data_IF_372861319563
#
_entry.id   IF_372861319563
#
_cell.length_a   1.000
_cell.length_b   1.000
_cell.length_c   1.000
_cell.angle_alpha   90.00
_cell.angle_beta   90.00
_cell.angle_gamma   90.00
#
_symmetry.space_group_name_H-M   'P 1'
#
loop_
_entity.id
_entity.type
_entity.pdbx_description
1 polymer ?
#
# COMPACT_ATOMS: atom_id res chain seq x y z
N UNK A 1 -15.80 62.75 44.31
CA UNK A 1 -16.40 61.21 44.26
C UNK A 1 -15.85 60.13 43.51
N UNK A 2 -15.66 59.38 43.81
CA UNK A 2 -15.82 57.84 43.23
C UNK A 2 -15.48 57.48 41.64
N UNK A 3 -14.42 57.04 40.85
CA UNK A 3 -13.76 55.90 41.11
C UNK A 3 -12.70 55.62 39.95
N UNK A 4 -11.53 55.18 40.48
CA UNK A 4 -11.18 53.56 40.30
C UNK A 4 -11.22 52.94 38.60
N UNK A 5 -10.14 52.24 38.21
CA UNK A 5 -10.03 51.82 37.68
C UNK A 5 -10.62 51.33 35.78
N UNK A 6 -9.50 51.01 35.10
CA UNK A 6 -8.75 49.42 34.89
C UNK A 6 -7.49 49.80 33.90
N UNK A 7 -6.12 49.31 33.97
CA UNK A 7 -5.30 49.35 33.04
C UNK A 7 -5.43 47.93 32.72
N UNK A 8 -5.87 47.33 31.28
CA UNK A 8 -5.87 46.41 30.80
C UNK A 8 -4.41 45.71 30.83
N UNK A 9 -3.77 44.82 30.98
CA UNK A 9 -2.55 43.67 30.24
C UNK A 9 -3.27 42.90 29.51
N UNK A 10 -2.51 43.51 28.10
CA UNK A 10 -2.30 42.31 26.93
C UNK A 10 -1.66 41.15 27.39
N UNK A 11 -1.87 40.26 27.85
CA UNK A 11 -1.24 39.03 27.88
C UNK A 11 -0.62 38.09 26.06
N UNK A 12 0.04 38.23 25.52
CA UNK A 12 0.33 37.87 24.67
C UNK A 12 0.37 35.97 24.69
N UNK A 13 -0.61 35.78 24.15
CA UNK A 13 -0.60 33.92 24.46
C UNK A 13 0.39 33.40 23.45
N UNK A 14 1.59 32.71 23.74
CA UNK A 14 2.36 31.77 23.12
C UNK A 14 1.72 30.36 23.18
N UNK A 15 1.88 29.98 21.79
CA UNK A 15 1.55 28.71 21.42
C UNK A 15 2.83 28.25 21.62
N UNK A 16 2.64 27.18 22.72
CA UNK A 16 3.67 26.45 23.36
C UNK A 16 3.84 24.97 22.05
N UNK A 17 4.78 24.59 21.05
CA UNK A 17 4.98 23.95 20.40
C UNK A 17 5.31 22.55 21.40
N UNK A 18 3.91 21.89 21.59
CA UNK A 18 4.12 20.61 21.62
C UNK A 18 5.43 19.72 21.15
N UNK A 19 6.09 18.88 21.93
CA UNK A 19 7.32 17.87 21.22
C UNK A 19 6.43 16.87 20.44
N UNK A 20 6.83 16.65 19.40
CA UNK A 20 6.53 14.95 18.60
C UNK A 20 6.71 14.27 19.63
N UNK A 21 6.01 13.40 20.36
CA UNK A 21 5.88 11.97 21.01
C UNK A 21 6.99 11.36 19.84
N UNK A 22 8.12 10.78 20.63
CA UNK A 22 9.23 9.79 20.43
C UNK A 22 8.07 8.66 20.64
N UNK A 23 8.29 7.77 19.59
CA UNK A 23 7.77 6.40 19.45
C UNK A 23 9.26 5.79 20.65
N UNK A 24 8.94 5.70 22.29
CA UNK A 24 9.55 4.61 22.64
C UNK A 24 9.10 3.15 22.24
N UNK A 25 10.00 2.81 21.00
CA UNK A 25 9.83 1.47 20.72
C UNK A 25 9.79 0.67 21.82
N UNK A 26 9.14 -0.11 22.12
CA UNK A 26 9.09 -1.49 22.84
C UNK A 26 10.02 -2.81 22.73
N UNK A 27 10.62 -3.32 23.63
CA UNK A 27 11.84 -4.44 23.08
C UNK A 27 11.05 -5.40 22.35
N UNK A 28 10.05 -5.98 22.10
CA UNK A 28 9.50 -6.54 21.41
C UNK A 28 9.18 -6.17 19.96
N UNK A 29 9.08 -4.89 19.70
CA UNK A 29 9.04 -4.17 18.37
C UNK A 29 10.26 -4.02 17.97
N UNK A 30 11.37 -3.62 18.75
CA UNK A 30 13.04 -3.89 18.35
C UNK A 30 13.40 -5.19 18.13
N UNK A 31 12.60 -6.50 18.59
CA UNK A 31 12.90 -8.13 18.34
C UNK A 31 12.38 -8.40 16.46
N UNK A 32 11.14 -7.85 16.58
CA UNK A 32 10.23 -7.99 15.28
C UNK A 32 11.01 -7.04 14.19
N UNK A 33 11.20 -5.91 14.39
CA UNK A 33 12.35 -5.72 13.27
C UNK A 33 13.11 -6.25 12.74
N UNK A 34 14.16 -6.44 13.79
CA UNK A 34 15.40 -7.29 13.40
C UNK A 34 15.06 -8.80 12.57
N UNK A 35 14.09 -9.27 12.98
CA UNK A 35 13.25 -10.38 12.17
C UNK A 35 13.27 -10.29 11.00
N UNK A 36 12.09 -9.01 10.85
CA UNK A 36 12.10 -8.85 9.29
C UNK A 36 13.08 -8.36 8.29
N UNK A 37 14.35 -7.55 9.17
CA UNK A 37 15.20 -7.38 8.16
C UNK A 37 16.08 -8.12 7.66
N UNK A 38 16.10 -9.02 8.14
CA UNK A 38 16.83 -10.75 8.31
C UNK A 38 15.79 -11.53 7.07
N UNK A 39 14.68 -11.31 7.15
CA UNK A 39 14.02 -12.22 6.31
C UNK A 39 13.87 -11.41 4.69
N UNK A 40 13.98 -10.57 5.19
CA UNK A 40 13.90 -9.39 4.07
C UNK A 40 15.10 -9.71 3.07
N UNK A 41 16.33 -9.62 3.89
CA UNK A 41 17.93 -9.91 3.40
C UNK A 41 18.21 -11.02 2.54
N UNK A 42 16.81 -12.02 3.20
CA UNK A 42 17.02 -13.55 2.97
C UNK A 42 16.59 -13.58 1.42
N UNK A 43 15.58 -12.73 1.56
CA UNK A 43 14.94 -12.60 0.21
C UNK A 43 15.35 -11.90 -0.80
N UNK A 44 16.44 -10.76 -0.57
CA UNK A 44 16.80 -10.22 -1.63
C UNK A 44 17.99 -10.54 -2.51
N UNK A 45 18.71 -11.36 -1.30
CA UNK A 45 19.33 -12.55 -1.95
C UNK A 45 19.11 -13.72 -2.90
N UNK A 46 18.16 -14.04 -2.50
CA UNK A 46 17.53 -14.97 -3.52
C UNK A 46 16.91 -14.08 -4.70
N UNK A 47 16.88 -12.98 -5.00
CA UNK A 47 16.28 -12.30 -5.79
C UNK A 47 16.92 -10.98 -6.46
N UNK A 48 18.23 -11.09 -6.72
CA UNK A 48 19.26 -10.08 -6.72
C UNK A 48 19.07 -8.82 -7.61
N UNK A 49 18.09 -9.14 -8.71
CA UNK A 49 17.74 -7.73 -10.11
C UNK A 49 16.42 -7.08 -8.91
N UNK A 50 15.71 -7.85 -8.80
CA UNK A 50 14.45 -7.35 -7.98
C UNK A 50 14.60 -6.87 -6.58
N UNK A 51 15.54 -7.17 -5.72
CA UNK A 51 16.02 -6.90 -4.68
C UNK A 51 16.82 -5.26 -4.57
N UNK A 52 17.40 -4.96 -5.86
CA UNK A 52 18.60 -3.34 -6.30
C UNK A 52 16.43 -3.14 -6.66
N UNK A 53 16.07 -3.56 -7.92
CA UNK A 53 14.75 -2.68 -8.23
C UNK A 53 13.61 -3.41 -8.50
N UNK A 54 12.34 -3.28 -7.56
CA UNK A 54 11.26 -4.01 -7.47
C UNK A 54 10.92 -3.70 -9.08
N UNK A 55 11.23 -3.37 -9.54
CA UNK A 55 10.67 -3.36 -11.02
C UNK A 55 10.92 -4.39 -12.29
N UNK A 56 12.09 -5.19 -11.51
CA UNK A 56 13.01 -6.26 -12.31
C UNK A 56 12.20 -7.74 -12.62
N UNK A 57 12.71 -8.74 -13.28
CA UNK A 57 12.48 -10.00 -13.47
C UNK A 57 13.06 -10.86 -11.67
N UNK A 58 11.43 -11.05 -11.11
CA UNK A 58 11.71 -11.91 -10.16
C UNK A 58 10.68 -13.05 -10.17
N UNK A 59 10.48 -13.30 -8.78
CA UNK A 59 9.48 -14.76 -8.64
C UNK A 59 9.19 -14.86 -7.55
N UNK A 60 8.75 -16.52 -6.98
CA UNK A 60 8.46 -16.58 -5.92
C UNK A 60 9.52 -17.50 -4.88
N UNK A 61 9.36 -17.64 -3.29
CA UNK A 61 10.48 -18.69 -3.04
C UNK A 61 9.59 -18.88 -1.39
N UNK A 62 9.26 -20.30 -1.49
CA UNK A 62 8.74 -20.66 -0.43
C UNK A 62 9.48 -21.70 0.57
N UNK A 63 9.86 -21.24 2.05
CA UNK A 63 10.74 -21.66 2.73
C UNK A 63 9.72 -22.45 3.88
N UNK A 64 9.23 -23.81 4.10
CA UNK A 64 8.27 -24.41 4.81
C UNK A 64 9.01 -24.44 6.02
N UNK A 65 10.07 -24.26 6.47
CA UNK A 65 10.93 -24.29 7.83
C UNK A 65 10.15 -23.09 8.61
N UNK A 66 10.49 -22.20 8.02
CA UNK A 66 9.68 -20.29 8.46
C UNK A 66 8.63 -19.84 8.10
N UNK A 67 7.96 -21.18 7.43
CA UNK A 67 6.52 -20.60 6.88
C UNK A 67 6.60 -19.58 6.23
N UNK A 68 8.05 -19.25 5.56
CA UNK A 68 7.89 -17.31 4.92
C UNK A 68 8.16 -17.60 3.48
N UNK A 69 7.31 -16.95 2.50
CA UNK A 69 6.90 -16.81 1.28
C UNK A 69 7.79 -15.53 0.72
N UNK A 70 8.81 -15.58 0.07
CA UNK A 70 9.29 -14.17 -0.55
C UNK A 70 7.98 -13.87 -1.64
N UNK A 71 8.17 -12.59 -2.75
CA UNK A 71 7.26 -12.29 -3.36
C UNK A 71 7.70 -11.30 -3.96
N UNK A 72 8.85 -11.53 -4.99
CA UNK A 72 9.79 -9.96 -5.15
C UNK A 72 9.60 -10.38 -7.11
N UNK A 73 9.64 -8.87 -7.40
CA UNK A 73 9.54 -8.51 -8.94
C UNK A 73 8.47 -8.52 -9.54
N UNK A 74 8.39 -8.32 -10.67
CA UNK A 74 7.58 -8.50 -11.73
C UNK A 74 6.28 -9.68 -11.76
N UNK A 75 7.28 -11.00 -11.71
CA UNK A 75 6.60 -12.23 -11.58
C UNK A 75 6.38 -12.14 -13.01
N UNK A 76 6.51 -12.04 -13.67
CA UNK A 76 6.81 -11.78 -15.67
C UNK A 76 6.71 -13.43 -15.88
N UNK A 77 7.45 -13.76 -15.55
CA UNK A 77 8.13 -15.38 -15.58
C UNK A 77 8.15 -16.36 -14.25
N UNK A 78 7.16 -16.08 -14.01
CA UNK A 78 6.76 -17.00 -12.75
C UNK A 78 6.35 -18.08 -13.33
N UNK A 79 6.86 -19.31 -12.35
CA UNK A 79 6.16 -20.36 -12.84
C UNK A 79 4.22 -20.67 -11.80
N UNK A 80 3.30 -20.31 -12.29
CA UNK A 80 2.25 -20.31 -11.86
C UNK A 80 1.07 -21.21 -11.41
N UNK A 81 1.74 -22.71 -12.44
CA UNK A 81 0.98 -23.72 -11.72
C UNK A 81 1.65 -24.31 -11.02
N UNK A 82 3.25 -24.24 -10.80
CA UNK A 82 4.12 -24.74 -9.95
C UNK A 82 3.70 -23.92 -8.32
N UNK A 83 3.23 -22.75 -8.35
CA UNK A 83 3.29 -22.03 -7.55
C UNK A 83 1.69 -22.58 -6.38
N UNK A 84 0.69 -22.57 -7.81
CA UNK A 84 -0.65 -23.14 -7.07
C UNK A 84 -0.33 -24.86 -6.41
N UNK A 85 0.53 -25.14 -7.01
CA UNK A 85 0.81 -26.69 -6.34
C UNK A 85 1.19 -26.95 -5.30
N UNK A 86 2.38 -26.00 -4.88
CA UNK A 86 3.08 -25.77 -3.60
C UNK A 86 2.26 -25.13 -2.80
N UNK A 87 1.30 -23.74 -2.81
CA UNK A 87 0.97 -23.07 -1.84
C UNK A 87 -0.38 -23.36 -1.85
N UNK A 88 -0.78 -23.94 -1.79
CA UNK A 88 -2.55 -24.59 -2.28
C UNK A 88 -2.76 -24.88 -0.39
N UNK A 89 -3.26 -24.69 0.06
CA UNK A 89 -3.54 -24.58 1.49
C UNK A 89 -2.59 -24.35 2.85
N UNK A 90 -1.20 -24.30 1.53
CA UNK A 90 -0.11 -23.52 3.06
C UNK A 90 -0.62 -22.80 3.82
N UNK A 91 -0.37 -22.73 5.06
CA UNK A 91 -0.21 -21.31 5.55
C UNK A 91 0.94 -20.74 5.46
N UNK A 92 1.11 -19.18 5.57
CA UNK A 92 2.28 -18.67 5.48
C UNK A 92 2.02 -17.20 6.82
N UNK A 93 3.58 -17.93 7.72
CA UNK A 93 3.55 -16.80 8.55
C UNK A 93 4.14 -15.63 8.21
N UNK A 94 4.97 -15.62 7.11
CA UNK A 94 5.74 -14.44 6.98
C UNK A 94 5.60 -14.43 4.95
N UNK A 95 4.68 -13.28 4.43
CA UNK A 95 4.95 -13.17 3.62
C UNK A 95 5.65 -12.09 3.53
N UNK A 96 6.70 -12.25 2.43
CA UNK A 96 7.37 -10.65 2.37
C UNK A 96 7.82 -10.50 0.88
N UNK A 97 7.20 -8.83 0.95
CA UNK A 97 6.71 -8.42 -0.64
C UNK A 97 7.75 -7.27 -0.55
N UNK A 98 8.53 -7.08 -2.12
CA UNK A 98 9.25 -6.30 -2.53
C UNK A 98 8.56 -6.11 -4.01
N UNK A 99 7.74 -5.11 -4.87
CA UNK A 99 7.28 -5.58 -6.42
C UNK A 99 6.93 -4.05 -6.53
N UNK A 100 7.20 -3.78 -8.10
CA UNK A 100 6.54 -2.47 -8.76
C UNK A 100 5.58 -3.33 -9.42
N UNK A 101 4.53 -4.72 -9.21
CA UNK A 101 3.38 -5.04 -9.90
C UNK A 101 3.57 -5.71 -11.00
N UNK A 102 2.93 -5.82 -12.25
CA UNK A 102 3.15 -6.66 -13.28
C UNK A 102 1.60 -7.46 -13.74
N UNK A 103 2.43 -8.43 -14.20
CA UNK A 103 0.96 -8.75 -15.05
C UNK A 103 -0.18 -9.44 -14.34
N UNK A 104 -1.19 -8.75 -14.23
CA UNK A 104 -2.83 -8.94 -13.71
C UNK A 104 -3.14 -10.38 -13.37
N UNK A 105 -2.70 -10.99 -14.05
CA UNK A 105 -3.07 -12.53 -13.85
C UNK A 105 -2.53 -13.48 -13.12
N UNK A 106 -1.15 -12.89 -13.30
CA UNK A 106 -0.71 -14.05 -12.18
C UNK A 106 -0.13 -13.49 -10.90
N UNK A 107 -0.50 -12.09 -10.45
CA UNK A 107 -0.59 -11.56 -9.07
C UNK A 107 -1.70 -11.59 -9.09
N UNK A 108 -2.89 -11.46 -9.48
CA UNK A 108 -4.40 -12.02 -8.66
C UNK A 108 -4.66 -13.67 -8.75
N UNK A 109 -4.06 -14.46 -9.89
CA UNK A 109 -3.64 -16.38 -9.39
C UNK A 109 -2.88 -15.85 -8.00
N UNK A 110 -1.76 -15.88 -7.55
CA UNK A 110 -1.14 -15.31 -6.41
C UNK A 110 -2.30 -14.76 -5.20
N UNK A 111 -2.25 -13.94 -5.36
CA UNK A 111 -3.95 -13.34 -4.21
C UNK A 111 -5.05 -14.69 -3.96
N UNK A 112 -5.11 -14.99 -4.66
CA UNK A 112 -6.60 -16.27 -4.89
C UNK A 112 -6.28 -17.53 -4.30
N UNK A 113 -4.87 -18.21 -4.36
CA UNK A 113 -4.34 -18.63 -3.88
C UNK A 113 -4.29 -18.54 -2.45
N UNK A 114 -3.50 -17.50 -2.08
CA UNK A 114 -3.08 -17.06 -0.57
C UNK A 114 -3.98 -16.30 0.20
N UNK A 115 -5.21 -16.18 -0.77
CA UNK A 115 -6.47 -15.30 0.34
C UNK A 115 -7.15 -16.13 1.70
N UNK A 116 -6.97 -15.70 2.54
CA UNK A 116 -6.83 -16.31 4.09
C UNK A 116 -6.13 -17.15 4.45
N UNK A 117 -5.03 -17.36 4.02
CA UNK A 117 -4.00 -17.90 4.20
C UNK A 117 -2.22 -17.40 4.72
N UNK A 118 -2.74 -15.94 4.45
CA UNK A 118 -1.35 -15.11 5.27
C UNK A 118 -1.78 -14.47 6.39
N UNK A 119 -0.59 -15.06 7.16
CA UNK A 119 -0.90 -14.50 8.38
C UNK A 119 -0.26 -12.96 8.53
N UNK A 120 0.57 -12.08 8.13
CA UNK A 120 1.42 -11.47 8.56
C UNK A 120 2.39 -11.28 6.86
N UNK A 121 2.17 -10.10 6.25
CA UNK A 121 2.90 -9.92 5.08
C UNK A 121 3.43 -8.82 5.46
N UNK A 122 4.85 -8.43 5.25
CA UNK A 122 5.95 -7.28 5.28
C UNK A 122 6.26 -6.79 3.84
N UNK A 123 6.06 -5.75 4.04
CA UNK A 123 6.82 -4.35 2.64
C UNK A 123 7.55 -4.33 2.99
N UNK A 124 8.34 -5.05 2.38
CA UNK A 124 10.33 -4.44 2.01
C UNK A 124 10.31 -3.62 1.01
N UNK A 125 10.23 -1.93 1.11
CA UNK A 125 10.79 -1.11 0.31
C UNK A 125 9.07 -0.67 -0.60
N UNK A 126 8.64 -1.38 -1.08
CA UNK A 126 7.94 -1.13 -2.58
C UNK A 126 6.90 -1.96 -3.01
N UNK A 127 5.51 -1.84 -2.83
CA UNK A 127 4.49 -2.47 -3.25
C UNK A 127 3.69 -2.00 -4.24
N UNK A 128 3.56 -1.99 -5.20
CA UNK A 128 3.10 -0.95 -6.06
C UNK A 128 1.98 -1.57 -7.31
N UNK A 129 0.67 -1.65 -7.45
CA UNK A 129 0.19 -1.90 -8.70
C UNK A 129 -0.67 -3.12 -8.26
N UNK A 130 -0.03 -4.34 -9.19
CA UNK A 130 -0.72 -5.31 -8.51
C UNK A 130 -0.31 -6.08 -7.35
N UNK A 131 1.11 -5.97 -7.04
CA UNK A 131 1.23 -6.22 -5.39
C UNK A 131 0.74 -5.73 -4.25
N UNK A 132 0.35 -4.31 -4.43
CA UNK A 132 -1.00 -3.44 -3.81
C UNK A 132 -2.13 -4.08 -3.40
N UNK A 133 -2.43 -4.59 -4.91
CA UNK A 133 -4.41 -4.96 -5.26
C UNK A 133 -4.51 -6.45 -4.85
N UNK A 134 -3.16 -7.23 -5.13
CA UNK A 134 -3.50 -8.78 -4.76
C UNK A 134 -3.03 -9.20 -3.55
N UNK A 135 -1.67 -9.18 -3.45
CA UNK A 135 -0.78 -9.60 -2.39
C UNK A 135 -1.16 -9.08 -0.77
N UNK A 136 -1.14 -7.38 -0.85
CA UNK A 136 -1.53 -6.99 0.22
C UNK A 136 -2.92 -6.98 0.95
N UNK A 137 -3.97 -7.41 0.41
CA UNK A 137 -5.41 -7.70 0.41
C UNK A 137 -5.36 -9.25 1.11
N UNK A 138 -4.48 -9.96 1.43
CA UNK A 138 -4.36 -11.26 1.08
C UNK A 138 -4.20 -11.62 2.76
N UNK A 139 -3.33 -11.23 3.68
CA UNK A 139 -3.17 -10.73 4.92
C UNK A 139 -3.83 -10.57 6.00
N UNK A 140 -3.44 -11.02 7.28
CA UNK A 140 -4.66 -10.80 8.28
C UNK A 140 -3.44 -9.38 9.34
N UNK A 141 -2.45 -9.38 8.93
CA UNK A 141 -1.80 -7.89 8.85
C UNK A 141 -0.86 -7.60 8.11
N UNK A 142 -0.62 -6.22 8.17
CA UNK A 142 0.45 -5.85 7.14
C UNK A 142 1.36 -4.61 7.98
N UNK A 143 2.65 -5.10 7.47
CA UNK A 143 3.62 -4.20 8.37
C UNK A 143 4.37 -3.61 6.95
N UNK A 144 4.27 -2.73 6.91
CA UNK A 144 5.01 -1.53 6.36
C UNK A 144 5.91 -0.88 6.86
N UNK A 145 7.43 -0.85 7.12
CA UNK A 145 8.25 -0.60 8.00
C UNK A 145 8.55 1.29 7.05
N UNK A 146 8.73 2.13 8.19
CA UNK A 146 9.54 3.50 7.83
C UNK A 146 10.15 3.58 6.20
N UNK A 147 9.68 4.49 5.25
CA UNK A 147 10.32 4.72 3.86
C UNK A 147 9.49 3.28 3.11
N UNK A 148 8.87 2.34 2.94
CA UNK A 148 8.17 1.79 2.61
C UNK A 148 6.83 2.39 1.41
N UNK A 149 6.61 1.90 0.28
CA UNK A 149 6.08 2.91 -0.40
C UNK A 149 4.46 1.54 -0.90
N UNK A 150 3.29 1.96 -0.82
CA UNK A 150 2.12 0.81 -1.64
C UNK A 150 1.28 1.79 -2.08
N UNK A 151 1.52 1.60 -3.06
CA UNK A 151 1.22 2.59 -4.11
C UNK A 151 -0.22 1.72 -5.00
N UNK A 152 -1.44 2.26 -4.77
CA UNK A 152 -2.34 1.95 -6.05
C UNK A 152 -2.67 2.54 -7.36
N UNK A 153 -3.05 2.18 -8.25
CA UNK A 153 -3.09 3.03 -9.76
C UNK A 153 -4.07 2.74 -10.53
N UNK A 154 -5.02 1.88 -10.24
CA UNK A 154 -6.50 1.30 -10.67
C UNK A 154 -6.13 -0.43 -10.91
N UNK A 155 -6.89 -1.33 -11.64
CA UNK A 155 -6.85 -2.25 -11.22
C UNK A 155 -8.31 -3.36 -12.00
N UNK A 156 -8.42 -4.58 -12.75
CA UNK A 156 -9.52 -4.95 -12.60
C UNK A 156 -10.91 -4.83 -11.42
N UNK A 157 -12.40 -4.30 -12.16
CA UNK A 157 -12.78 -4.16 -11.04
C UNK A 157 -14.11 -3.94 -11.83
N UNK A 158 -15.47 -4.78 -11.45
CA UNK A 158 -16.40 -3.97 -12.07
C UNK A 158 -17.49 -2.59 -11.85
N UNK A 159 -16.54 -2.30 -10.84
CA UNK A 159 -16.65 -0.88 -11.07
C UNK A 159 -16.40 0.39 -12.25
N UNK A 160 -15.26 -0.61 -13.00
CA UNK A 160 -14.88 0.16 -14.06
C UNK A 160 -15.47 0.15 -15.34
N UNK A 161 -15.81 1.00 -16.31
CA UNK A 161 -16.42 1.17 -17.81
C UNK A 161 -15.49 0.39 -18.63
N UNK A 162 -15.16 -1.10 -18.54
CA UNK A 162 -14.21 -1.41 -19.40
C UNK A 162 -14.72 -2.99 -20.02
N UNK A 163 -16.23 -2.69 -20.25
CA UNK A 163 -16.61 -4.28 -20.17
C UNK A 163 -16.91 -5.20 -21.07
N UNK A 164 -16.19 -4.24 -22.47
CA UNK A 164 -15.80 -4.97 -23.50
C UNK A 164 -14.75 -5.71 -24.26
N UNK A 165 -14.16 -6.00 -23.24
CA UNK A 165 -12.93 -7.10 -23.13
C UNK A 165 -12.87 -8.09 -22.32
N UNK A 166 -12.99 -9.32 -22.51
CA UNK A 166 -13.80 -10.78 -22.39
C UNK A 166 -12.69 -10.80 -21.10
N UNK A 167 -11.27 -10.44 -21.31
CA UNK A 167 -10.06 -10.61 -20.47
C UNK A 167 -10.19 -10.02 -19.14
N UNK A 168 -10.90 -8.58 -19.89
CA UNK A 168 -10.82 -7.36 -18.55
C UNK A 168 -12.22 -7.86 -17.27
N UNK A 169 -12.86 -8.26 -18.13
CA UNK A 169 -14.08 -8.60 -17.25
C UNK A 169 -13.94 -10.06 -16.62
N UNK A 170 -13.21 -10.80 -16.87
CA UNK A 170 -12.76 -11.95 -16.13
C UNK A 170 -11.83 -11.15 -15.14
N UNK A 171 -10.64 -10.78 -15.25
CA UNK A 171 -10.33 -10.14 -13.87
C UNK A 171 -11.26 -9.39 -13.13
N UNK A 172 -11.70 -8.60 -13.48
CA UNK A 172 -12.60 -7.63 -12.66
C UNK A 172 -13.43 -8.82 -11.69
N UNK A 173 -14.44 -9.53 -11.92
CA UNK A 173 -15.48 -11.00 -11.42
C UNK A 173 -14.25 -11.44 -10.16
N UNK A 174 -12.85 -11.32 -10.65
CA UNK A 174 -12.25 -12.75 -10.02
C UNK A 174 -11.58 -11.58 -8.88
N UNK A 175 -11.26 -10.09 -9.10
CA UNK A 175 -10.62 -9.31 -8.08
C UNK A 175 -12.01 -9.04 -7.14
N UNK A 176 -13.08 -8.70 -7.58
CA UNK A 176 -13.78 -8.55 -6.67
C UNK A 176 -14.38 -9.53 -5.92
N UNK A 177 -14.10 -10.84 -6.38
CA UNK A 177 -14.40 -12.08 -5.17
C UNK A 177 -13.03 -11.70 -4.52
N UNK A 178 -11.75 -11.76 -4.97
CA UNK A 178 -10.81 -11.25 -4.47
C UNK A 178 -11.14 -10.43 -3.19
N UNK A 179 -11.82 -9.30 -3.22
CA UNK A 179 -12.13 -7.97 -2.74
C UNK A 179 -13.18 -8.40 -1.67
N UNK A 180 -13.72 -9.04 -1.90
CA UNK A 180 -14.98 -9.59 -1.16
C UNK A 180 -14.66 -10.45 0.53
N UNK A 181 -13.65 -11.59 -0.01
CA UNK A 181 -13.32 -12.63 0.84
C UNK A 181 -11.80 -12.00 1.67
N UNK A 182 -11.76 -10.37 1.43
CA UNK A 182 -11.15 -10.00 2.41
C UNK A 182 -11.91 -8.51 3.20
N UNK A 183 -13.13 -8.35 2.78
CA UNK A 183 -13.77 -7.73 3.80
C UNK A 183 -13.51 -6.63 3.00
N UNK A 184 -12.28 -5.66 1.56
CA UNK A 184 -12.10 -5.04 1.02
C UNK A 184 -13.00 -4.39 -0.07
N UNK A 185 -13.35 -3.43 -0.35
CA UNK A 185 -14.40 -2.81 -0.97
C UNK A 185 -13.21 -2.14 -2.65
N UNK A 186 -13.75 -2.78 -3.88
CA UNK A 186 -12.90 -3.04 -4.68
C UNK A 186 -12.96 -1.32 -5.34
N UNK A 187 -13.87 0.22 -4.55
CA UNK A 187 -13.74 1.07 -5.40
C UNK A 187 -12.35 1.32 -4.90
N UNK A 188 -11.67 1.35 -3.94
CA UNK A 188 -9.94 1.61 -4.18
C UNK A 188 -9.22 1.86 -6.07
N UNK A 189 -9.90 0.38 -6.58
CA UNK A 189 -9.25 0.11 -7.41
C UNK A 189 -9.81 1.47 -8.81
N UNK A 190 -11.07 1.46 -8.41
CA UNK A 190 -12.06 2.38 -9.74
C UNK A 190 -11.35 4.01 -9.43
N UNK A 191 -11.54 4.42 -8.24
CA UNK A 191 -10.95 5.76 -7.61
C UNK A 191 -9.19 6.19 -7.81
N UNK A 192 -8.56 5.01 -7.73
CA UNK A 192 -7.13 5.27 -8.04
C UNK A 192 -6.61 4.92 -9.46
N UNK A 193 -7.37 4.56 -10.77
CA UNK A 193 -7.52 4.86 -11.67
C UNK A 193 -7.87 6.66 -12.40
N UNK A 194 -8.59 7.24 -11.23
CA UNK A 194 -9.11 8.75 -11.76
C UNK A 194 -7.43 9.51 -12.08
N UNK A 195 -7.32 10.38 -12.62
CA UNK A 195 -6.25 11.41 -13.06
C UNK A 195 -6.49 12.39 -11.84
N UNK A 196 -5.21 13.07 -11.30
CA UNK A 196 -5.12 13.97 -10.06
C UNK A 196 -5.62 15.26 -10.65
N UNK A 197 -6.01 15.70 -9.47
CA UNK A 197 -6.68 17.32 -9.76
C UNK A 197 -5.64 18.30 -10.19
N UNK A 198 -5.86 19.30 -10.90
CA UNK A 198 -5.21 20.65 -11.17
C UNK A 198 -4.09 20.80 -10.47
N UNK A 199 -5.12 21.18 -9.36
CA UNK A 199 -3.77 21.81 -8.16
C UNK A 199 -2.68 21.08 -7.69
N UNK A 200 -3.22 19.28 -8.02
CA UNK A 200 -1.91 18.34 -7.06
C UNK A 200 -0.94 18.09 -8.27
N UNK A 201 -1.70 18.27 -10.25
CA UNK A 201 -0.73 18.75 -10.81
C UNK A 201 0.48 19.82 -10.93
N UNK A 202 0.19 20.58 -10.68
CA UNK A 202 0.51 22.38 -9.96
C UNK A 202 1.25 21.90 -8.94
N UNK A 203 1.17 21.19 -7.90
CA UNK A 203 2.12 20.62 -6.97
C UNK A 203 3.31 19.47 -7.11
N UNK A 204 3.13 19.05 -7.81
CA UNK A 204 3.71 17.75 -8.91
C UNK A 204 4.60 18.12 -9.86
N UNK A 205 4.18 19.90 -10.04
CA UNK A 205 5.22 20.12 -11.06
C UNK A 205 6.43 20.95 -10.63
N UNK A 206 5.80 21.70 -9.13
CA UNK A 206 6.80 22.64 -8.20
C UNK A 206 7.62 21.49 -8.16
N UNK A 207 7.18 20.38 -6.91
CA UNK A 207 7.87 19.79 -6.39
C UNK A 207 8.77 18.57 -6.91
N UNK A 208 8.49 18.01 -8.20
CA UNK A 208 8.95 17.25 -8.94
C UNK A 208 8.96 17.87 -10.59
N UNK A 209 9.55 18.44 -11.01
CA UNK A 209 9.85 18.54 -12.31
C UNK A 209 9.78 17.91 -13.13
N UNK A 210 10.59 16.59 -12.87
CA UNK A 210 10.64 15.57 -13.57
C UNK A 210 9.54 14.60 -13.93
N UNK A 211 8.82 14.61 -12.95
CA UNK A 211 7.94 13.66 -13.06
C UNK A 211 6.78 13.98 -14.35
N UNK A 212 6.75 13.34 -15.30
CA UNK A 212 5.46 13.51 -16.41
C UNK A 212 4.42 12.66 -15.91
N UNK A 213 3.96 11.95 -15.14
CA UNK A 213 2.71 11.47 -14.47
C UNK A 213 2.69 11.04 -12.69
N UNK A 214 1.78 11.27 -12.73
CA UNK A 214 1.48 10.67 -11.24
C UNK A 214 0.98 8.89 -11.54
N UNK A 215 2.45 8.50 -10.73
CA UNK A 215 2.49 7.07 -10.56
C UNK A 215 1.45 5.86 -10.26
N UNK A 216 1.01 7.00 -9.03
CA UNK A 216 -0.64 6.74 -8.40
C UNK A 216 -0.42 7.17 -7.26
N UNK A 217 -1.21 6.29 -6.27
CA UNK A 217 -1.32 6.46 -4.87
C UNK A 217 -1.14 6.03 -3.68
N UNK A 218 -0.58 6.48 -2.98
CA UNK A 218 0.00 5.69 -1.22
C UNK A 218 -1.08 6.24 -0.75
N UNK A 219 -2.31 5.32 -0.64
CA UNK A 219 -3.53 6.20 0.71
C UNK A 219 -2.92 5.87 2.23
N UNK A 220 -3.38 7.00 3.10
CA UNK A 220 -3.10 6.48 4.44
C UNK A 220 -3.68 5.70 5.01
N UNK A 221 -3.08 5.29 5.80
CA UNK A 221 -3.94 4.03 6.06
C UNK A 221 -4.81 4.50 7.36
N UNK A 222 -5.38 5.27 7.92
CA UNK A 222 -6.47 6.02 8.19
C UNK A 222 -7.46 6.00 7.11
N UNK A 223 -7.27 6.01 5.97
CA UNK A 223 -8.03 6.44 4.89
C UNK A 223 -8.70 4.80 4.50
N UNK A 224 -7.20 4.03 4.13
CA UNK A 224 -7.84 2.85 3.91
C UNK A 224 -8.80 1.75 4.79
N UNK A 225 -8.46 2.14 6.01
CA UNK A 225 -9.36 1.45 7.22
C UNK A 225 -11.17 2.26 6.88
N UNK A 226 -11.18 3.60 7.08
CA UNK A 226 -12.01 4.12 6.62
C UNK A 226 -13.07 4.44 5.55
N UNK A 227 -12.75 4.44 4.64
CA UNK A 227 -12.85 4.23 3.47
C UNK A 227 -13.36 2.60 2.70
N UNK A 228 -12.37 1.75 2.83
CA UNK A 228 -12.12 0.66 1.90
C UNK A 228 -12.05 -0.49 2.66
N UNK A 229 -12.43 -0.67 4.32
CA UNK A 229 -12.50 -1.79 5.01
C UNK A 229 -11.27 -2.46 5.34
N UNK A 230 -10.01 -1.97 5.05
CA UNK A 230 -8.47 -2.61 5.35
C UNK A 230 -8.56 -2.44 6.87
N UNK A 231 -8.84 -3.67 7.46
CA UNK A 231 -8.29 -3.57 8.66
C UNK A 231 -7.33 -4.15 9.26
N UNK A 232 -6.49 -4.41 8.51
CA UNK A 232 -4.44 -5.26 8.88
C UNK A 232 -3.78 -4.32 8.93
N UNK A 233 -3.82 -2.69 8.62
CA UNK A 233 -2.84 -1.76 8.74
C UNK A 233 -2.30 -1.26 9.77
N UNK A 234 -2.60 -1.98 11.17
CA UNK A 234 -1.71 -1.15 12.35
C UNK A 234 -0.32 -0.80 11.74
N UNK A 235 0.33 -1.43 11.32
CA UNK A 235 1.97 -1.64 11.15
C UNK A 235 2.39 -0.62 10.08
N UNK A 236 1.34 -0.08 9.24
CA UNK A 236 1.64 0.77 7.62
C UNK A 236 2.08 1.84 7.97
N UNK A 237 3.56 2.02 7.55
CA UNK A 237 3.83 3.17 7.73
C UNK A 237 3.85 4.27 6.50
N UNK A 238 3.03 5.78 6.73
CA UNK A 238 3.00 6.36 5.24
C UNK A 238 3.76 7.64 5.61
N UNK A 239 3.55 8.42 4.27
CA UNK A 239 4.60 9.71 4.14
C UNK A 239 4.03 10.95 5.12
N UNK A 240 2.74 11.15 5.22
CA UNK A 240 1.80 12.10 5.74
C UNK A 240 0.98 12.72 4.05
N UNK A 241 2.10 13.79 4.15
CA UNK A 241 1.43 14.76 3.06
C UNK A 241 1.62 14.33 1.45
N UNK A 242 1.29 14.70 0.77
CA UNK A 242 1.74 14.30 -0.93
C UNK A 242 2.88 15.23 -1.26
N UNK A 243 3.70 16.07 -0.34
CA UNK A 243 5.29 16.71 -0.63
C UNK A 243 5.94 15.68 0.08
N UNK A 244 5.63 15.41 0.93
CA UNK A 244 6.51 13.93 1.23
C UNK A 244 6.12 12.68 0.71
N UNK A 245 5.00 12.30 0.26
CA UNK A 245 5.16 11.12 -0.68
C UNK A 245 6.05 11.61 -1.83
N UNK A 246 6.05 12.40 -2.59
CA UNK A 246 5.90 13.12 -3.65
C UNK A 246 8.21 12.84 -3.14
N UNK A 247 8.38 13.50 -2.50
CA UNK A 247 10.21 13.52 -2.25
C UNK A 247 10.34 12.29 -1.90
N UNK A 248 9.83 10.88 -1.45
CA UNK A 248 9.96 9.63 -1.30
C UNK A 248 10.03 9.05 -1.88
N UNK A 249 8.63 9.15 -3.12
CA UNK A 249 8.86 8.24 -4.62
C UNK A 249 10.08 8.75 -5.43
N UNK A 250 10.02 9.81 -5.62
CA UNK A 250 11.28 10.69 -6.55
C UNK A 250 12.76 10.03 -5.41
N UNK A 251 13.11 9.40 -4.48
CA UNK A 251 14.11 9.50 -3.70
C UNK A 251 14.50 7.97 -4.26
N UNK A 252 13.73 6.89 -4.52
CA UNK A 252 13.63 5.81 -5.14
C UNK A 252 13.26 5.80 -6.22
N UNK A 253 12.95 6.56 -7.21
CA UNK A 253 12.99 6.95 -8.62
C UNK A 253 12.91 8.08 -9.14
N UNK A 254 14.01 9.02 -9.89
CA UNK A 254 13.36 10.53 -10.00
C UNK A 254 12.38 10.88 -10.94
N UNK A 255 11.78 10.08 -11.60
CA UNK A 255 10.37 10.74 -12.46
C UNK A 255 9.24 10.19 -11.66
N UNK A 256 9.18 9.64 -10.54
CA UNK A 256 7.84 9.23 -10.39
C UNK A 256 7.59 9.91 -9.11
N UNK A 257 5.94 10.76 -9.39
CA UNK A 257 5.58 11.35 -8.41
C UNK A 257 4.59 10.04 -7.42
N UNK A 258 4.09 10.63 -6.46
CA UNK A 258 3.15 9.36 -5.91
C UNK A 258 2.01 10.22 -4.75
N UNK A 259 1.07 10.47 -5.24
CA UNK A 259 0.12 11.78 -4.41
C UNK A 259 -0.60 10.10 -2.95
N UNK A 260 -1.00 10.78 -2.54
CA UNK A 260 -1.90 10.04 -1.45
C UNK A 260 -3.22 9.94 -1.68
N UNK A 261 -3.88 10.43 -2.46
CA UNK A 261 -5.27 10.13 -3.04
C UNK A 261 -5.81 10.96 -4.42
N UNK A 262 -6.43 10.40 -5.06
CA UNK A 262 -7.37 11.10 -6.70
C UNK A 262 -8.13 12.18 -5.79
N UNK A 263 -8.32 13.30 -5.90
CA UNK A 263 -8.98 14.66 -5.41
C UNK A 263 -8.79 14.92 -4.24
N UNK A 264 -9.72 16.23 -3.94
CA UNK A 264 -9.84 17.07 -2.55
C UNK A 264 -10.09 16.73 -1.45
N UNK A 265 -11.10 15.64 -1.55
CA UNK A 265 -11.90 15.18 -0.15
C UNK A 265 -11.46 14.38 0.70
N UNK A 266 -11.34 15.05 1.87
CA UNK A 266 -11.20 14.02 3.45
C UNK A 266 -12.11 12.81 3.39
N UNK A 267 -13.20 13.33 2.40
CA UNK A 267 -14.19 12.22 2.98
C UNK A 267 -14.74 10.88 2.16
N UNK A 268 -14.76 10.08 2.47
CA UNK A 268 -15.23 9.12 2.60
C UNK A 268 -16.59 8.65 1.90
N UNK A 269 -17.91 9.91 1.32
CA UNK A 269 -18.74 10.04 1.19
C UNK A 269 -18.72 9.69 -0.66
N UNK A 270 -20.14 8.89 -0.63
CA UNK A 270 -20.22 8.19 -1.77
C UNK A 270 -20.83 6.52 -1.49
N UNK A 271 -19.73 6.18 -0.34
CA UNK A 271 -19.81 4.43 0.18
C UNK A 271 -20.46 4.34 0.83
N UNK A 272 -21.72 3.60 0.59
CA UNK A 272 -22.63 3.05 1.30
C UNK A 272 -21.95 1.04 1.12
N UNK A 273 -21.21 1.15 2.40
CA UNK A 273 -20.96 -0.05 2.68
C UNK A 273 -22.48 -1.32 2.54
N UNK A 274 -22.35 -2.13 1.93
CA UNK A 274 -23.63 -2.68 1.69
C UNK A 274 -23.68 -3.44 2.95
N UNK A 275 -24.76 -2.78 3.55
CA UNK A 275 -25.29 -3.23 4.95
C UNK A 275 -25.08 -4.83 4.49
N UNK A 276 -24.69 -5.72 5.25
CA UNK A 276 -25.33 -7.31 5.29
C UNK A 276 -26.81 -7.65 5.47
N UNK A 277 -27.16 -7.93 4.20
CA UNK A 277 -28.82 -8.70 4.57
C UNK A 277 -28.75 -9.97 5.74
#
# INVERSE_FOLDING_TARGET
MKAAALAGLLAATACSYLPSQSWAQSDATVSGVRSFQQAAEACRTSFPGAGRNPGDAGGWLFEPSTSRLCLYGTLEQSDLDRFRNVMTGQKVTNLIVRSAGGPVERWLTVGEVLAGNVETIYVDEACFSSCANYALVTAQQVVAPEASMVVWHGGPSSLNDKLDDDDYTSFARRTDRLYAKAGISTEILSLTEKEPTAEQMALVTQVAPEAARVAGYAISPDRLTRCYGFSSLNEMWHGGSDTDLIALANSKARSMAVLEFPGDTADCRGFSLLEPE
#
